data_IF_370318437669
#
_entry.id   IF_370318437669
#
_cell.length_a   1.000
_cell.length_b   1.000
_cell.length_c   1.000
_cell.angle_alpha   90.00
_cell.angle_beta   90.00
_cell.angle_gamma   90.00
#
_symmetry.space_group_name_H-M   'P 1'
#
loop_
_entity.id
_entity.type
_entity.pdbx_description
1 polymer ?
#
# COMPACT_ATOMS: atom_id res chain seq x y z
N UNK A 1 5.91 -29.72 -15.82
CA UNK A 1 5.15 -29.51 -16.59
C UNK A 1 3.78 -28.32 -16.34
N UNK A 2 3.08 -28.54 -16.23
CA UNK A 2 1.75 -28.28 -14.93
C UNK A 2 2.27 -26.97 -13.92
N UNK A 3 3.05 -27.47 -13.49
CA UNK A 3 3.76 -27.04 -11.84
C UNK A 3 4.85 -26.41 -12.25
N UNK A 4 5.42 -26.50 -13.42
CA UNK A 4 6.01 -25.30 -13.89
C UNK A 4 5.87 -23.79 -14.70
N UNK A 5 4.47 -24.52 -15.30
CA UNK A 5 3.65 -23.56 -15.74
C UNK A 5 3.04 -22.56 -14.95
N UNK A 6 2.37 -23.18 -13.95
CA UNK A 6 1.83 -22.38 -12.83
C UNK A 6 3.18 -21.11 -12.12
N UNK A 7 4.31 -22.13 -11.72
CA UNK A 7 5.06 -21.45 -11.00
C UNK A 7 5.63 -19.98 -11.68
N UNK A 8 5.99 -20.60 -12.93
CA UNK A 8 6.52 -19.82 -13.76
C UNK A 8 5.46 -18.26 -14.24
N UNK A 9 4.39 -18.96 -14.51
CA UNK A 9 3.12 -17.88 -14.69
C UNK A 9 2.87 -16.98 -13.33
N UNK A 10 3.14 -17.65 -12.17
CA UNK A 10 3.23 -17.10 -11.00
C UNK A 10 4.17 -16.01 -10.86
N UNK A 11 5.48 -16.69 -11.12
CA UNK A 11 6.96 -15.78 -11.62
C UNK A 11 7.04 -15.08 -13.14
N UNK A 12 6.30 -14.86 -13.60
CA UNK A 12 6.50 -14.19 -14.92
C UNK A 12 5.08 -13.31 -15.43
N UNK A 13 4.36 -12.86 -14.50
CA UNK A 13 2.80 -11.99 -14.69
C UNK A 13 1.85 -12.30 -15.34
N UNK A 14 1.39 -13.49 -14.77
CA UNK A 14 -0.20 -13.07 -14.75
C UNK A 14 -0.14 -11.52 -14.07
N UNK A 15 -0.65 -10.96 -14.74
CA UNK A 15 -0.75 -9.35 -13.94
C UNK A 15 -0.92 -9.64 -12.07
N UNK A 16 -0.05 -8.70 -11.56
CA UNK A 16 -0.04 -8.80 -9.42
C UNK A 16 -1.59 -7.95 -9.62
N UNK A 17 -2.17 -7.33 -10.44
CA UNK A 17 -3.40 -6.98 -10.00
C UNK A 17 -4.54 -7.86 -10.02
N UNK A 18 -4.61 -8.84 -11.07
CA UNK A 18 -5.95 -9.76 -11.33
C UNK A 18 -5.53 -11.03 -10.25
N UNK A 19 -4.94 -11.13 -9.06
CA UNK A 19 -5.15 -12.54 -8.44
C UNK A 19 -5.52 -12.08 -7.20
N UNK A 20 -6.56 -12.09 -7.16
CA UNK A 20 -7.60 -11.76 -5.48
C UNK A 20 -7.24 -13.28 -5.01
N UNK A 21 -7.48 -13.20 -3.83
CA UNK A 21 -7.36 -14.20 -2.39
C UNK A 21 -8.58 -15.38 -3.32
N UNK A 22 -9.80 -15.33 -3.66
CA UNK A 22 -10.74 -15.82 -4.14
C UNK A 22 -10.81 -16.52 -5.41
N UNK A 23 -9.14 -16.07 -6.31
CA UNK A 23 -9.01 -16.83 -7.85
C UNK A 23 -7.65 -17.73 -7.39
N UNK A 24 -6.96 -17.08 -6.31
CA UNK A 24 -5.59 -18.32 -5.70
C UNK A 24 -6.64 -19.15 -5.22
N UNK A 25 -7.57 -19.17 -4.30
CA UNK A 25 -8.17 -20.04 -3.61
C UNK A 25 -8.98 -21.20 -4.78
N UNK A 26 -9.27 -20.58 -5.91
CA UNK A 26 -10.24 -21.67 -7.19
C UNK A 26 -9.21 -22.30 -7.85
N UNK A 27 -7.66 -21.72 -8.26
CA UNK A 27 -6.88 -22.49 -8.60
C UNK A 27 -6.27 -23.94 -7.90
N UNK A 28 -5.88 -23.11 -6.95
CA UNK A 28 -5.68 -24.49 -5.87
C UNK A 28 -7.24 -25.37 -5.75
N UNK A 29 -7.83 -24.90 -5.77
CA UNK A 29 -8.59 -26.12 -5.35
C UNK A 29 -8.86 -26.86 -7.28
N UNK A 30 -8.47 -26.38 -7.86
CA UNK A 30 -8.38 -26.96 -9.00
C UNK A 30 -7.66 -27.85 -9.11
N UNK A 31 -6.27 -27.18 -9.08
CA UNK A 31 -4.98 -28.47 -8.63
C UNK A 31 -4.87 -29.60 -7.91
N UNK A 32 -5.78 -29.42 -6.79
CA UNK A 32 -6.29 -30.45 -5.83
C UNK A 32 -7.31 -31.71 -6.15
N UNK A 33 -8.26 -30.66 -7.02
CA UNK A 33 -9.28 -31.57 -7.71
C UNK A 33 -8.88 -32.50 -9.04
N UNK A 34 -8.02 -32.26 -9.61
CA UNK A 34 -6.91 -32.96 -10.76
C UNK A 34 -5.64 -33.72 -10.28
N UNK A 35 -5.60 -33.86 -8.83
CA UNK A 35 -4.82 -34.92 -8.14
C UNK A 35 -3.21 -34.29 -8.68
N UNK A 36 -3.32 -33.00 -8.88
CA UNK A 36 -1.72 -32.37 -9.43
C UNK A 36 -0.81 -31.70 -7.91
N UNK A 37 -1.91 -31.37 -6.77
CA UNK A 37 -1.50 -31.14 -5.42
C UNK A 37 -2.21 -32.05 -4.91
N UNK A 38 -1.48 -32.40 -3.42
CA UNK A 38 -2.16 -32.88 -2.27
C UNK A 38 -2.97 -31.91 -1.64
N UNK A 39 -3.99 -32.35 -0.56
CA UNK A 39 -5.08 -31.14 0.14
C UNK A 39 -4.12 -30.47 0.89
N UNK A 40 -2.78 -31.04 1.53
CA UNK A 40 -2.18 -30.40 2.28
C UNK A 40 -1.13 -29.51 1.70
N UNK A 41 -0.47 -29.68 0.49
CA UNK A 41 0.09 -28.96 -0.20
C UNK A 41 -0.66 -28.06 -0.88
N UNK A 42 -1.71 -27.91 -1.24
CA UNK A 42 -3.09 -26.77 -1.57
C UNK A 42 -2.75 -25.52 -0.37
N UNK A 43 -3.19 -26.35 0.86
CA UNK A 43 -3.15 -25.22 1.71
C UNK A 43 -2.06 -24.16 2.06
N UNK A 44 -0.72 -25.04 1.94
CA UNK A 44 0.78 -24.19 2.17
C UNK A 44 0.43 -23.22 0.90
N UNK A 45 0.64 -23.84 -0.44
CA UNK A 45 0.45 -22.65 -1.45
C UNK A 45 -0.45 -21.96 -1.13
N UNK A 46 -1.76 -21.76 -0.85
CA UNK A 46 -2.68 -21.52 -1.12
C UNK A 46 -2.51 -20.15 0.06
N UNK A 47 -1.54 -20.31 1.65
CA UNK A 47 -1.03 -19.69 2.74
C UNK A 47 -0.04 -18.44 2.05
N UNK A 48 0.92 -19.47 1.07
CA UNK A 48 2.02 -18.91 0.72
C UNK A 48 1.86 -17.62 -0.52
N UNK A 49 0.79 -17.65 -0.81
CA UNK A 49 -0.09 -16.54 -2.48
C UNK A 49 -0.34 -15.78 -1.59
N UNK A 50 -1.51 -16.20 -0.79
CA UNK A 50 -2.35 -14.85 0.00
C UNK A 50 -1.52 -14.06 0.86
N UNK A 51 -0.39 -14.56 1.39
CA UNK A 51 0.47 -13.47 1.93
C UNK A 51 1.49 -12.52 1.53
N UNK A 52 1.78 -13.50 0.02
CA UNK A 52 2.64 -12.57 -0.87
C UNK A 52 1.91 -11.34 -1.54
N UNK A 53 0.26 -11.81 -1.67
CA UNK A 53 -0.47 -10.85 -2.28
C UNK A 53 -0.44 -9.18 -1.14
N UNK A 54 -1.15 -9.91 -0.10
CA UNK A 54 -1.24 -8.80 1.02
C UNK A 54 0.33 -8.06 1.47
N UNK A 55 1.61 -8.21 0.79
CA UNK A 55 3.09 -7.94 1.18
C UNK A 55 2.59 -6.91 -0.59
N UNK A 56 2.45 -7.59 -1.02
CA UNK A 56 2.32 -6.60 -2.54
C UNK A 56 1.65 -5.39 -2.35
N UNK A 57 -0.06 -5.55 -1.81
CA UNK A 57 -0.47 -4.72 -1.65
C UNK A 57 -0.09 -3.55 -0.99
N UNK A 58 0.36 -4.16 0.38
CA UNK A 58 1.06 -2.63 1.29
C UNK A 58 2.53 -2.29 0.68
N UNK A 59 3.39 -2.77 -0.27
CA UNK A 59 4.24 -1.93 -0.99
C UNK A 59 3.56 -1.39 -1.90
N UNK A 60 2.98 -1.20 -2.90
CA UNK A 60 1.99 -0.60 -3.43
C UNK A 60 0.97 0.41 -3.06
N UNK A 61 0.96 0.35 -1.85
CA UNK A 61 0.24 1.48 -1.10
C UNK A 61 1.06 2.41 -0.70
N UNK A 62 2.46 2.17 -0.24
CA UNK A 62 3.81 2.91 0.14
C UNK A 62 3.89 3.69 -0.79
N UNK A 63 3.97 3.00 -2.20
CA UNK A 63 4.80 3.50 -3.39
C UNK A 63 3.72 4.91 -3.64
N UNK A 64 2.06 4.81 -3.28
CA UNK A 64 1.08 5.37 -4.58
C UNK A 64 1.35 6.07 -2.90
N UNK A 65 1.16 6.53 -2.26
CA UNK A 65 1.04 7.22 -0.40
C UNK A 65 2.69 8.23 -1.11
N UNK A 66 3.72 7.67 -1.23
CA UNK A 66 4.92 8.67 -1.34
C UNK A 66 4.73 8.92 -2.77
N UNK A 67 4.19 8.74 -4.10
CA UNK A 67 3.79 9.64 -5.44
C UNK A 67 3.03 10.51 -4.92
N UNK A 68 2.12 10.53 -3.79
CA UNK A 68 0.94 11.65 -4.03
C UNK A 68 1.70 12.97 -3.00
N UNK A 69 2.57 12.08 -2.23
CA UNK A 69 3.68 13.30 -1.22
C UNK A 69 4.59 13.92 -2.47
N UNK A 70 4.82 13.12 -3.13
CA UNK A 70 6.02 14.32 -4.18
C UNK A 70 5.20 15.09 -4.87
N UNK A 71 3.42 14.62 -5.72
CA UNK A 71 2.68 15.37 -6.54
C UNK A 71 2.63 16.63 -6.02
N UNK A 72 1.96 16.77 -3.88
CA UNK A 72 1.54 17.80 -3.15
C UNK A 72 2.40 18.98 -3.60
N UNK A 73 3.69 17.68 -2.82
CA UNK A 73 5.28 18.97 -3.30
C UNK A 73 5.41 19.82 -4.08
N UNK A 74 5.28 18.96 -5.65
CA UNK A 74 5.31 19.98 -6.49
C UNK A 74 4.55 20.64 -7.37
N UNK A 75 3.39 20.68 -6.41
CA UNK A 75 2.15 21.62 -7.11
C UNK A 75 1.99 22.85 -5.76
N UNK A 76 3.03 22.90 -5.06
CA UNK A 76 3.25 23.54 -4.32
C UNK A 76 2.33 24.18 -3.38
N UNK A 77 1.11 22.89 -2.57
CA UNK A 77 0.38 22.61 -2.02
C UNK A 77 0.54 22.23 -0.96
N UNK A 78 0.15 23.00 0.08
CA UNK A 78 1.10 23.09 1.85
C UNK A 78 -0.13 22.42 2.19
N UNK A 79 -0.07 21.37 3.34
CA UNK A 79 -0.64 21.02 4.10
C UNK A 79 -1.37 21.59 5.24
N UNK A 80 -3.26 21.20 5.38
CA UNK A 80 -3.55 21.88 6.17
C UNK A 80 -2.90 22.00 7.75
N UNK A 81 -2.13 21.26 8.30
CA UNK A 81 -1.77 21.06 9.23
C UNK A 81 -0.46 22.34 9.14
N UNK A 82 0.24 22.52 8.16
CA UNK A 82 1.86 23.50 7.76
C UNK A 82 0.49 24.90 8.03
N UNK A 83 -1.15 25.04 7.28
CA UNK A 83 -0.99 26.02 8.00
C UNK A 83 -1.49 26.39 9.43
N UNK A 84 -1.96 25.69 9.89
CA UNK A 84 -2.60 25.89 10.91
C UNK A 84 -1.18 25.98 11.80
N UNK A 85 -0.37 25.53 11.83
CA UNK A 85 0.97 25.82 12.63
C UNK A 85 1.35 27.33 12.44
N UNK A 86 1.42 27.93 11.09
CA UNK A 86 1.21 29.20 10.72
C UNK A 86 0.32 30.26 11.59
N UNK A 87 -0.73 29.72 11.53
CA UNK A 87 -1.75 30.62 12.10
C UNK A 87 -1.38 30.40 13.95
N UNK A 88 -0.87 29.71 14.46
CA UNK A 88 -0.51 29.63 15.72
C UNK A 88 0.40 30.58 15.63
N UNK A 89 1.37 30.04 15.34
CA UNK A 89 2.64 31.25 15.42
C UNK A 89 2.54 32.86 15.35
N UNK A 90 1.87 33.12 14.18
CA UNK A 90 1.25 34.37 13.64
C UNK A 90 0.35 34.94 15.05
N UNK A 91 -0.59 34.31 15.69
CA UNK A 91 -1.34 34.84 16.80
C UNK A 91 -0.17 34.95 17.92
N UNK A 92 0.92 34.40 17.75
CA UNK A 92 1.93 34.55 19.13
C UNK A 92 2.65 35.67 19.16
N UNK A 93 2.98 36.11 17.45
CA UNK A 93 3.73 37.13 17.25
C UNK A 93 2.89 38.45 17.45
N UNK A 94 1.05 38.41 17.24
CA UNK A 94 0.86 39.11 17.57
C UNK A 94 0.47 39.87 18.71
N UNK A 95 0.06 38.75 19.58
CA UNK A 95 0.24 38.86 21.23
C UNK A 95 1.62 39.72 21.82
N UNK A 96 3.00 39.13 21.06
CA UNK A 96 4.17 39.47 21.73
C UNK A 96 4.16 41.43 21.30
N UNK A 97 3.86 41.40 20.05
CA UNK A 97 3.71 42.94 19.70
C UNK A 97 3.08 43.78 20.34
N UNK A 98 1.79 42.93 20.88
CA UNK A 98 0.86 43.45 21.37
C UNK A 98 1.14 44.17 22.47
N UNK A 99 2.17 43.16 23.42
CA UNK A 99 2.65 43.55 24.65
C UNK A 99 3.38 44.68 24.67
N UNK A 100 4.82 44.24 23.88
CA UNK A 100 6.05 45.47 23.01
C UNK A 100 5.73 46.93 23.39
N UNK A 101 3.55 47.06 22.48
CA UNK A 101 3.02 48.36 22.62
C UNK A 101 2.69 48.67 23.80
N UNK A 102 2.47 47.90 24.87
CA UNK A 102 1.78 48.28 25.85
C UNK A 102 3.10 49.02 26.44
N UNK A 103 4.23 48.69 26.81
CA UNK A 103 5.79 48.58 27.35
C UNK A 103 5.95 49.90 26.75
N UNK A 104 5.38 50.57 25.78
CA UNK A 104 6.22 51.65 25.13
C UNK A 104 4.92 53.17 25.04
#
# INVERSE_FOLDING_TARGET
MLKDLLTTGLYAGIGLVALTKEKAEEIIQELVKKGEVSKEEGKDLLKTLVDRIEQEKKKLQQKIDEQIEIAIKNMNLVRKQEIEELKIKIEELERKIDELKKEV
#
